data_IF_046138270220
#
_entry.id   IF_046138270220
#
_cell.length_a   1.000
_cell.length_b   1.000
_cell.length_c   1.000
_cell.angle_alpha   90.00
_cell.angle_beta   90.00
_cell.angle_gamma   90.00
#
_symmetry.space_group_name_H-M   'P 1'
#
loop_
_entity.id
_entity.type
_entity.pdbx_description
1 polymer ?
#
# COMPACT_ATOMS: atom_id res chain seq x y z
N UNK A 1 -12.35 -5.61 5.86
CA UNK A 1 -11.31 -5.83 5.16
C UNK A 1 -10.62 -5.43 3.62
N UNK A 2 -9.75 -5.54 2.88
CA UNK A 2 -9.48 -4.92 1.67
C UNK A 2 -9.88 -6.34 0.69
N UNK A 3 -10.62 -6.42 -0.43
CA UNK A 3 -10.99 -6.77 -1.32
C UNK A 3 -10.04 -6.93 -2.82
N UNK A 4 -9.60 -7.80 -3.43
CA UNK A 4 -8.85 -7.42 -4.61
C UNK A 4 -9.48 -6.58 -5.70
N UNK A 5 -10.86 -6.23 -5.76
CA UNK A 5 -11.58 -5.43 -6.40
C UNK A 5 -11.78 -4.03 -5.81
N UNK A 6 -12.15 -3.38 -4.17
CA UNK A 6 -11.11 -2.22 -4.30
C UNK A 6 -9.58 -2.07 -4.16
N UNK A 7 -9.02 -2.78 -4.63
CA UNK A 7 -7.54 -2.87 -4.53
C UNK A 7 -7.38 -2.64 -6.05
N UNK A 8 -8.18 -3.20 -6.78
CA UNK A 8 -7.04 -2.86 -8.19
C UNK A 8 -8.28 -1.56 -8.92
N UNK A 9 -9.17 -1.48 -8.54
CA UNK A 9 -10.58 -0.19 -8.76
C UNK A 9 -10.82 0.05 -10.37
N UNK A 10 -10.85 -1.58 -10.86
CA UNK A 10 -11.25 -2.03 -12.15
C UNK A 10 -10.03 -1.79 -13.30
N UNK A 11 -8.78 -1.48 -12.64
CA UNK A 11 -7.39 -1.20 -13.49
C UNK A 11 -7.29 -2.80 -14.28
N UNK A 12 -7.49 -3.36 -13.60
CA UNK A 12 -7.11 -5.01 -14.16
C UNK A 12 -7.45 -5.49 -15.60
N UNK A 13 -8.92 -4.35 -15.94
CA UNK A 13 -9.43 -4.95 -16.67
C UNK A 13 -9.66 -4.09 -17.88
N UNK A 14 -9.08 -2.61 -17.12
CA UNK A 14 -8.74 -1.56 -18.22
C UNK A 14 -7.28 -1.71 -18.91
N UNK A 15 -6.35 -2.35 -18.09
CA UNK A 15 -5.04 -2.70 -18.65
C UNK A 15 -4.27 -4.32 -18.21
N UNK A 16 -4.70 -5.25 -18.51
CA UNK A 16 -5.02 -6.80 -19.05
C UNK A 16 -3.60 -7.29 -18.78
N UNK A 17 -3.19 -6.56 -20.30
CA UNK A 17 -1.15 -6.71 -20.39
C UNK A 17 -0.38 -6.04 -19.48
N UNK A 18 -0.54 -5.42 -18.90
CA UNK A 18 0.57 -4.74 -17.77
C UNK A 18 0.14 -5.45 -16.31
N UNK A 19 -1.16 -5.47 -16.25
CA UNK A 19 -1.44 -6.38 -15.05
C UNK A 19 -1.10 -8.18 -15.22
N UNK A 20 -0.93 -8.99 -15.79
CA UNK A 20 -0.38 -10.09 -16.69
C UNK A 20 1.41 -9.81 -16.71
N UNK A 21 1.79 -8.49 -17.36
CA UNK A 21 3.07 -8.52 -17.19
C UNK A 21 4.19 -8.51 -16.05
N UNK A 22 3.22 -7.78 -15.15
CA UNK A 22 3.92 -7.23 -13.90
C UNK A 22 3.32 -8.68 -12.24
N UNK A 23 2.79 -9.61 -12.95
CA UNK A 23 2.51 -10.70 -11.94
C UNK A 23 1.52 -9.81 -10.82
N UNK A 24 0.22 -8.96 -11.10
CA UNK A 24 -0.40 -7.98 -10.11
C UNK A 24 -1.05 -8.68 -9.24
N UNK A 25 -1.58 -10.14 -9.79
CA UNK A 25 -2.37 -10.67 -8.99
C UNK A 25 -1.66 -11.26 -7.82
N UNK A 26 -1.15 -12.43 -8.04
CA UNK A 26 0.12 -12.04 -7.48
C UNK A 26 0.58 -12.08 -6.06
N UNK A 27 1.11 -10.70 -6.20
CA UNK A 27 1.53 -9.79 -5.59
C UNK A 27 0.72 -9.10 -4.83
N UNK A 28 -0.37 -9.08 -5.37
CA UNK A 28 -1.60 -7.99 -4.32
C UNK A 28 -1.86 -8.82 -3.40
N UNK A 29 -2.49 -10.40 -3.51
CA UNK A 29 -2.79 -11.26 -2.88
C UNK A 29 -1.93 -11.40 -1.63
N UNK A 30 -0.47 -11.19 -1.71
CA UNK A 30 0.94 -11.29 -0.47
C UNK A 30 0.52 -10.19 -0.35
N UNK A 31 0.42 -9.00 -0.74
CA UNK A 31 0.13 -7.26 -0.32
C UNK A 31 -0.29 -7.52 1.20
N UNK A 32 -2.20 -7.83 0.36
CA UNK A 32 -3.40 -7.48 0.94
C UNK A 32 -3.35 -8.77 2.35
N UNK A 33 -2.80 -9.78 2.18
CA UNK A 33 -2.78 -10.59 3.43
C UNK A 33 -2.25 -10.19 4.26
N UNK A 34 -0.97 -9.55 3.67
CA UNK A 34 -0.02 -8.63 5.17
C UNK A 34 -0.86 -7.27 5.54
N UNK A 35 -1.43 -6.43 4.65
CA UNK A 35 -2.34 -5.31 4.78
C UNK A 35 -3.36 -5.80 5.76
N UNK A 36 -4.19 -6.54 5.31
CA UNK A 36 -5.24 -6.80 6.29
C UNK A 36 -5.12 -7.61 7.56
N UNK A 37 -4.23 -8.55 7.78
CA UNK A 37 -3.79 -8.74 9.25
C UNK A 37 -3.21 -7.87 9.80
N UNK A 38 -2.47 -6.63 9.49
CA UNK A 38 -2.38 -5.20 10.26
C UNK A 38 -3.76 -5.04 10.82
N UNK A 39 -4.43 -4.54 9.85
CA UNK A 39 -6.00 -3.98 9.56
C UNK A 39 -6.75 -4.45 10.59
N UNK A 40 -6.86 -5.80 10.88
CA UNK A 40 -6.82 -7.04 11.86
C UNK A 40 -6.47 -6.63 13.38
N UNK A 41 -5.23 -6.62 13.63
CA UNK A 41 -4.22 -6.56 14.58
C UNK A 41 -4.28 -5.23 15.13
N UNK A 42 -4.95 -4.52 14.56
CA UNK A 42 -5.48 -2.93 15.20
C UNK A 42 -6.71 -3.00 15.73
N UNK A 43 -7.84 -3.62 15.02
CA UNK A 43 -9.47 -4.29 14.86
C UNK A 43 -10.12 -2.62 14.18
N UNK A 44 -9.08 -2.69 12.91
CA UNK A 44 -9.69 -1.87 11.84
C UNK A 44 -10.35 -2.43 11.10
N UNK A 45 -11.86 -2.69 10.97
CA UNK A 45 -12.24 -3.81 9.86
C UNK A 45 -12.79 -2.73 8.50
N UNK A 46 -12.92 -1.60 8.66
CA UNK A 46 -13.21 -0.40 7.19
C UNK A 46 -12.59 0.31 6.94
N UNK A 47 -11.65 0.28 6.01
CA UNK A 47 -10.56 1.32 5.43
C UNK A 47 -11.17 1.96 3.90
N UNK A 48 -10.88 3.03 3.38
CA UNK A 48 -11.00 3.40 2.09
C UNK A 48 -9.98 3.14 1.05
N UNK A 49 -9.72 2.65 0.07
CA UNK A 49 -8.62 2.41 -0.78
C UNK A 49 -8.15 3.34 -1.59
N UNK A 50 -7.49 4.31 -1.52
CA UNK A 50 -6.78 5.32 -2.16
C UNK A 50 -6.18 4.84 -3.65
N UNK A 51 -5.80 3.79 -3.54
CA UNK A 51 -5.22 3.27 -4.74
C UNK A 51 -4.40 2.20 -4.53
N UNK A 52 -4.75 1.48 -4.99
CA UNK A 52 -3.86 -0.02 -5.06
C UNK A 52 -2.59 -0.46 -6.26
N UNK A 53 -3.29 -1.26 -7.43
CA UNK A 53 -2.15 -1.31 -8.20
C UNK A 53 -2.37 0.14 -9.56
N UNK A 54 -1.58 0.44 -10.11
CA UNK A 54 -1.05 1.32 -11.04
C UNK A 54 -0.57 0.92 -12.44
N UNK A 55 -1.43 0.99 -13.08
CA UNK A 55 -0.62 0.65 -15.11
C UNK A 55 0.40 1.73 -14.76
N UNK A 56 1.35 1.85 -16.09
CA UNK A 56 2.10 3.06 -15.76
C UNK A 56 2.07 4.31 -16.40
N UNK A 57 1.02 4.31 -17.16
CA UNK A 57 0.16 5.74 -17.80
C UNK A 57 -0.09 6.63 -16.49
N UNK A 58 -1.20 5.84 -15.41
CA UNK A 58 -1.82 6.29 -14.21
C UNK A 58 -0.87 7.02 -13.23
N UNK A 59 0.23 5.69 -13.19
CA UNK A 59 1.38 5.94 -11.90
C UNK A 59 2.02 7.32 -12.49
N UNK A 60 2.52 7.53 -13.64
CA UNK A 60 3.23 8.98 -14.23
C UNK A 60 2.22 10.13 -14.19
N UNK A 61 0.92 9.77 -14.51
CA UNK A 61 -0.02 10.90 -14.20
C UNK A 61 0.02 11.77 -13.08
N UNK A 62 -0.12 10.60 -11.80
CA UNK A 62 0.02 11.07 -10.39
C UNK A 62 1.33 11.55 -9.72
N UNK A 63 2.34 11.50 -10.78
CA UNK A 63 3.91 12.12 -10.31
C UNK A 63 4.51 10.67 -9.54
N UNK A 64 4.04 9.71 -9.82
CA UNK A 64 4.90 8.30 -9.04
C UNK A 64 6.15 7.84 -9.31
N UNK A 65 6.89 7.88 -9.05
CA UNK A 65 8.35 7.09 -9.51
C UNK A 65 7.97 5.93 -10.39
N UNK A 66 9.03 5.94 -11.21
CA UNK A 66 9.28 5.01 -12.18
C UNK A 66 9.48 3.49 -11.44
N UNK A 67 10.31 3.79 -9.84
CA UNK A 67 10.12 1.97 -9.55
C UNK A 67 9.33 2.13 -8.37
N UNK A 68 7.83 2.67 -8.50
CA UNK A 68 6.80 2.56 -7.61
C UNK A 68 6.68 1.02 -7.54
N UNK A 69 6.39 0.66 -6.04
CA UNK A 69 5.54 -0.64 -6.04
C UNK A 69 4.17 -0.91 -6.33
N UNK A 70 3.76 1.00 -6.60
CA UNK A 70 1.96 0.53 -6.70
C UNK A 70 2.05 0.08 -8.51
N UNK A 71 3.41 -0.22 -9.30
CA UNK A 71 3.37 -0.47 -10.22
C UNK A 71 3.48 -2.06 -11.34
N UNK A 72 3.52 -2.75 -9.75
CA UNK A 72 4.05 -4.12 -9.59
C UNK A 72 2.90 -4.78 -8.28
N UNK A 73 1.92 -4.09 -7.88
CA UNK A 73 0.87 -4.57 -6.93
C UNK A 73 1.33 -5.16 -5.56
N UNK A 74 2.58 -3.92 -5.50
CA UNK A 74 3.35 -4.60 -4.20
C UNK A 74 3.33 -3.18 -3.05
N UNK A 75 2.12 -2.49 -2.74
CA UNK A 75 1.72 -1.15 -2.45
C UNK A 75 0.76 -0.46 -2.07
N UNK A 76 0.23 -0.18 -1.36
CA UNK A 76 -1.46 0.55 -1.59
C UNK A 76 -1.41 1.72 -0.36
N UNK A 77 -2.22 2.81 -0.71
CA UNK A 77 -2.59 4.22 -0.09
C UNK A 77 -4.02 3.90 0.12
N UNK A 78 -4.26 4.34 1.19
CA UNK A 78 -5.27 3.85 2.24
C UNK A 78 -5.43 5.50 2.60
N UNK A 79 -7.06 5.67 2.30
CA UNK A 79 -7.47 7.04 3.44
C UNK A 79 -7.26 6.92 4.75
N UNK A 80 -6.61 8.22 5.08
CA UNK A 80 -6.54 8.58 6.30
C UNK A 80 -6.61 10.49 6.85
N UNK A 81 -7.84 11.00 6.31
CA UNK A 81 -7.65 12.60 6.10
C UNK A 81 -7.67 13.05 7.82
N UNK A 82 -8.00 12.42 9.01
CA UNK A 82 -7.28 12.73 9.87
C UNK A 82 -6.07 12.55 10.62
N UNK A 83 -5.37 12.04 9.85
CA UNK A 83 -4.14 11.71 10.00
C UNK A 83 -3.46 10.03 11.15
N UNK A 84 -4.87 9.94 11.77
CA UNK A 84 -5.14 9.02 13.28
C UNK A 84 -3.92 7.61 12.36
N UNK A 85 -4.60 6.97 11.18
CA UNK A 85 -3.94 5.96 11.19
C UNK A 85 -2.13 6.09 11.42
N UNK A 86 -1.98 7.20 10.63
CA UNK A 86 -0.53 7.09 10.04
C UNK A 86 0.43 7.39 11.72
N UNK A 87 -0.65 8.31 12.14
CA UNK A 87 0.55 8.30 13.98
C UNK A 87 0.18 6.91 14.48
N UNK A 88 -1.02 5.89 14.43
CA UNK A 88 -1.10 5.13 15.08
C UNK A 88 0.08 4.43 14.86
N UNK A 89 0.83 4.07 13.57
CA UNK A 89 1.58 2.87 12.71
C UNK A 89 2.74 3.45 13.09
N UNK A 90 3.00 4.89 12.78
CA UNK A 90 3.82 5.58 13.47
C UNK A 90 4.67 5.54 14.79
N UNK A 91 3.47 4.79 15.99
CA UNK A 91 3.89 4.22 17.41
C UNK A 91 4.31 3.25 17.50
N UNK A 92 3.90 2.38 16.31
CA UNK A 92 4.11 0.98 16.64
C UNK A 92 4.43 0.43 15.84
N UNK A 93 6.11 0.50 15.29
CA UNK A 93 6.45 -0.24 14.14
C UNK A 93 6.99 -1.82 14.22
N UNK A 94 6.53 -2.14 15.34
CA UNK A 94 6.54 -3.51 15.86
C UNK A 94 5.42 -4.19 15.21
N UNK A 95 4.10 -3.57 14.71
CA UNK A 95 3.16 -4.00 14.08
C UNK A 95 3.67 -4.06 12.81
N UNK A 96 3.88 -2.95 12.42
CA UNK A 96 4.45 -2.82 10.88
C UNK A 96 5.61 -4.15 10.43
N UNK A 97 6.97 -4.36 11.18
CA UNK A 97 7.62 -5.41 10.82
C UNK A 97 6.89 -6.83 11.59
N UNK A 98 6.02 -7.48 12.27
CA UNK A 98 5.02 -8.41 12.66
C UNK A 98 4.36 -8.68 11.37
N UNK A 99 3.92 -7.72 9.91
CA UNK A 99 3.62 -7.77 9.35
C UNK A 99 4.22 -7.56 7.48
N UNK A 100 5.50 -7.31 8.49
CA UNK A 100 6.58 -7.27 7.40
C UNK A 100 5.96 -6.33 6.12
N UNK A 101 5.72 -5.07 6.84
CA UNK A 101 5.41 -3.72 5.92
C UNK A 101 6.08 -2.54 6.15
N UNK A 102 6.26 -1.66 5.35
CA UNK A 102 6.72 -0.43 5.46
C UNK A 102 5.60 0.71 5.68
N UNK A 103 6.13 1.74 6.17
CA UNK A 103 5.33 2.98 5.79
C UNK A 103 5.51 3.99 5.22
N UNK A 104 5.51 5.01 4.62
CA UNK A 104 5.88 6.36 3.90
C UNK A 104 5.87 7.00 5.22
N UNK A 105 6.45 7.72 5.35
CA UNK A 105 6.51 8.90 6.41
C UNK A 105 5.04 9.52 6.53
N UNK A 106 4.05 9.88 7.57
CA UNK A 106 2.86 10.43 7.49
C UNK A 106 3.05 11.80 7.04
N UNK A 107 4.08 12.53 7.45
CA UNK A 107 4.24 14.23 7.16
C UNK A 107 4.13 14.40 5.47
N UNK A 108 4.60 13.58 4.42
CA UNK A 108 4.56 13.51 3.44
C UNK A 108 3.07 12.60 2.72
N UNK A 109 2.59 12.44 3.43
CA UNK A 109 1.26 11.49 3.25
C UNK A 109 -0.06 12.10 3.76
N UNK A 110 -0.57 13.40 3.75
CA UNK A 110 -1.00 13.85 5.04
C UNK A 110 -2.45 13.10 5.18
N UNK A 111 -2.59 12.55 3.73
CA UNK A 111 -4.70 12.70 4.03
C UNK A 111 -4.71 11.08 3.87
N UNK A 112 -3.23 10.50 3.48
CA UNK A 112 -3.49 9.15 3.15
C UNK A 112 -2.33 8.26 4.03
N UNK A 113 -2.25 6.98 4.04
CA UNK A 113 -1.00 6.41 4.67
C UNK A 113 -0.73 5.41 3.44
N UNK A 114 0.77 5.24 3.49
CA UNK A 114 1.11 4.54 1.94
C UNK A 114 1.43 3.35 2.87
N UNK A 115 1.15 2.18 2.05
CA UNK A 115 2.09 0.75 2.96
C UNK A 115 2.53 0.14 1.45
N UNK A 116 4.05 -0.55 1.97
CA UNK A 116 4.54 -1.43 0.86
C UNK A 116 5.01 -2.50 1.76
N UNK A 117 5.15 -3.87 0.48
CA UNK A 117 6.45 -4.65 1.11
C UNK A 117 7.37 -4.71 0.53
N UNK A 118 7.85 -4.05 0.15
CA UNK A 118 9.84 -3.72 -0.46
C UNK A 118 10.87 -3.90 0.43
N UNK A 119 11.36 -4.08 -0.77
CA UNK A 119 13.14 -4.92 0.34
C UNK A 119 13.59 -3.65 0.36
N UNK A 120 13.81 -3.37 2.07
CA UNK A 120 14.86 -1.85 2.27
C UNK A 120 15.72 -2.64 3.46
N UNK A 121 16.95 -2.02 3.34
CA UNK A 121 17.45 -2.61 4.75
C UNK A 121 16.35 -2.38 6.27
N UNK A 122 16.50 -3.55 6.75
CA UNK A 122 15.52 -3.08 8.43
C UNK A 122 15.54 -2.26 9.22
N UNK A 123 14.87 -1.42 9.42
CA UNK A 123 15.17 -0.65 10.80
C UNK A 123 14.23 -0.24 11.76
N UNK A 124 14.36 0.03 12.69
CA UNK A 124 13.21 -0.12 14.05
C UNK A 124 12.45 0.89 13.61
N UNK A 125 11.95 1.74 12.86
CA UNK A 125 10.99 2.45 12.56
C UNK A 125 10.34 2.49 11.66
N UNK A 126 10.83 1.31 10.93
CA UNK A 126 9.54 0.98 9.68
C UNK A 126 8.85 1.88 8.52
N UNK A 127 9.32 3.36 9.18
CA UNK A 127 9.01 4.26 8.25
C UNK A 127 10.33 4.64 7.13
N UNK A 128 9.72 5.16 5.85
CA UNK A 128 10.57 5.53 4.66
C UNK A 128 10.08 6.93 4.27
N UNK A 129 11.20 7.54 3.67
CA UNK A 129 10.79 8.43 2.54
C UNK A 129 10.38 8.37 1.47
N UNK A 130 9.96 9.33 0.84
CA UNK A 130 9.57 8.75 -0.57
C UNK A 130 10.74 8.49 -1.86
#
# INVERSE_FOLDING_TARGET
MITLAEYYMGRDREFPEEFEGANVEHNAKFLLHQVNGLLKSLNIDNVEVRSGWRPRVINEKVGGSSRSYHLVGRAIDIADPLGGLGIILSQNPEKLRAHQLWLEDPQKTKTWIHLDNGIRKDRESRIFLP
#
